data_IF_228923020479
#
_entry.id   IF_228923020479
#
_cell.length_a   1.000
_cell.length_b   1.000
_cell.length_c   1.000
_cell.angle_alpha   90.00
_cell.angle_beta   90.00
_cell.angle_gamma   90.00
#
_symmetry.space_group_name_H-M   'P 1'
#
loop_
_entity.id
_entity.type
_entity.pdbx_description
1 polymer ?
#
# COMPACT_ATOMS: atom_id res chain seq x y z
N UNK A 1 0.16 -20.70 30.50
CA UNK A 1 -1.02 -20.45 28.65
C UNK A 1 -0.35 -19.49 28.61
N UNK A 2 -0.06 -19.76 26.84
CA UNK A 2 0.54 -18.79 26.36
C UNK A 2 -0.34 -17.85 25.90
N UNK A 3 -0.91 -16.27 26.12
CA UNK A 3 -1.41 -15.18 25.11
C UNK A 3 -1.11 -15.44 24.02
N UNK A 4 -2.29 -16.51 23.32
CA UNK A 4 -2.29 -15.96 21.84
C UNK A 4 -2.11 -14.45 21.88
N UNK A 5 -1.03 -14.26 20.97
CA UNK A 5 -0.63 -12.90 20.80
C UNK A 5 -1.74 -12.45 19.56
N UNK A 6 -2.94 -12.09 20.09
CA UNK A 6 -3.58 -11.00 18.86
C UNK A 6 -2.85 -10.77 17.67
N UNK A 7 -3.72 -11.14 16.24
CA UNK A 7 -2.53 -10.88 15.06
C UNK A 7 -2.97 -8.96 15.18
N UNK A 8 -1.63 -8.60 14.28
CA UNK A 8 -2.04 -6.99 14.82
C UNK A 8 -3.46 -6.32 13.64
N UNK A 9 -4.20 -5.10 14.34
CA UNK A 9 -5.16 -5.08 13.09
C UNK A 9 -6.18 -6.34 13.32
N UNK A 10 -6.93 -6.63 13.90
CA UNK A 10 -7.76 -7.56 13.61
C UNK A 10 -9.14 -7.39 12.92
N UNK A 11 -9.11 -6.41 12.82
CA UNK A 11 -10.60 -6.07 11.50
C UNK A 11 -9.88 -5.88 10.29
N UNK A 12 -8.56 -5.80 9.96
CA UNK A 12 -7.85 -5.86 8.43
C UNK A 12 -8.75 -6.93 7.72
N UNK A 13 -8.72 -7.14 7.20
CA UNK A 13 -8.93 -8.14 5.88
C UNK A 13 -7.31 -8.18 5.34
N UNK A 14 -7.42 -10.11 5.43
CA UNK A 14 -6.38 -10.34 4.29
C UNK A 14 -6.40 -11.10 3.12
N UNK A 15 -6.99 -10.40 2.27
CA UNK A 15 -7.27 -10.51 0.96
C UNK A 15 -6.39 -10.88 -0.23
N UNK A 16 -6.54 -11.72 -1.23
CA UNK A 16 -5.61 -12.62 -1.99
C UNK A 16 -6.36 -11.66 -3.13
N UNK A 17 -4.95 -11.04 -3.80
CA UNK A 17 -5.07 -10.22 -5.33
C UNK A 17 -5.85 -11.35 -6.30
N UNK A 18 -6.45 -10.49 -6.87
CA UNK A 18 -7.27 -11.43 -8.39
C UNK A 18 -6.24 -12.14 -9.05
N UNK A 19 -5.79 -11.10 -9.85
CA UNK A 19 -4.85 -11.35 -11.07
C UNK A 19 -3.01 -10.63 -10.33
N UNK A 20 -2.05 -11.42 -10.92
CA UNK A 20 -0.89 -10.64 -10.57
C UNK A 20 -0.45 -9.37 -10.48
N UNK A 21 -1.40 -8.48 -11.74
CA UNK A 21 -1.60 -6.69 -11.36
C UNK A 21 -2.31 -6.26 -10.77
N UNK A 22 -3.09 -6.90 -9.37
CA UNK A 22 -4.26 -6.53 -8.87
C UNK A 22 -3.64 -6.33 -7.10
N UNK A 23 -2.22 -6.42 -6.92
CA UNK A 23 -1.91 -6.00 -5.79
C UNK A 23 -2.13 -4.63 -5.22
N UNK A 24 -2.27 -3.83 -5.89
CA UNK A 24 -2.85 -1.99 -5.50
C UNK A 24 -4.30 -1.80 -5.08
N UNK A 25 -4.89 -2.75 -6.08
CA UNK A 25 -6.40 -2.96 -5.86
C UNK A 25 -6.72 -3.97 -4.65
N UNK A 26 -5.58 -4.72 -4.39
CA UNK A 26 -6.09 -5.58 -3.14
C UNK A 26 -5.91 -4.72 -1.83
N UNK A 27 -4.48 -3.62 -2.21
CA UNK A 27 -4.56 -3.31 -1.13
C UNK A 27 -5.40 -2.11 -0.68
N UNK A 28 -5.97 -1.46 -1.10
CA UNK A 28 -7.29 -0.72 -1.09
C UNK A 28 -8.48 -1.22 -0.83
N UNK A 29 -8.78 -2.01 -1.05
CA UNK A 29 -9.83 -3.37 -0.40
C UNK A 29 -9.60 -3.38 0.66
N UNK A 30 -8.26 -3.78 1.65
CA UNK A 30 -8.36 -4.00 2.44
C UNK A 30 -7.97 -3.14 3.63
N UNK A 31 -7.14 -2.09 3.10
CA UNK A 31 -7.68 -0.47 3.93
C UNK A 31 -8.86 0.18 4.20
N UNK A 32 -9.87 -0.07 2.87
CA UNK A 32 -11.18 0.06 2.82
C UNK A 32 -12.33 -0.67 3.89
N UNK A 33 -11.84 -2.05 4.15
CA UNK A 33 -12.30 -2.95 4.36
C UNK A 33 -11.80 -2.79 6.08
N UNK A 34 -10.97 -2.15 6.63
CA UNK A 34 -10.54 -1.86 7.43
C UNK A 34 -10.91 -1.06 8.33
N UNK A 35 -11.64 0.60 7.52
CA UNK A 35 -12.49 1.42 7.83
C UNK A 35 -14.02 1.28 7.77
N UNK A 36 -14.44 -0.39 7.44
CA UNK A 36 -15.64 -1.04 7.37
C UNK A 36 -16.01 -0.53 6.40
N UNK A 37 -15.86 -0.69 5.10
CA UNK A 37 -15.90 -0.32 3.64
C UNK A 37 -15.71 -1.52 2.94
N UNK A 38 -16.27 -2.29 2.16
CA UNK A 38 -16.27 -3.38 1.14
C UNK A 38 -16.45 -2.61 0.10
N UNK A 39 -15.06 -3.05 -0.90
CA UNK A 39 -15.31 -2.45 -2.00
C UNK A 39 -14.39 -3.68 -3.14
N UNK A 40 -14.66 -3.90 -4.38
CA UNK A 40 -14.16 -5.41 -4.66
C UNK A 40 -13.34 -4.66 -5.67
N UNK A 41 -11.81 -5.18 -6.16
CA UNK A 41 -10.52 -4.87 -6.72
C UNK A 41 -11.01 -4.21 -7.70
N UNK A 42 -11.71 -4.62 -9.01
CA UNK A 42 -11.94 -4.52 -9.88
C UNK A 42 -12.67 -2.82 -10.01
N UNK A 43 -13.09 -2.73 -9.21
CA UNK A 43 -13.90 -1.42 -8.34
C UNK A 43 -12.99 -0.67 -8.33
N UNK A 44 -11.77 -0.46 -8.10
CA UNK A 44 -10.57 0.64 -8.13
C UNK A 44 -9.99 0.45 -9.36
N UNK A 45 -9.98 -0.55 -9.82
CA UNK A 45 -9.27 -0.37 -11.45
C UNK A 45 -10.28 0.37 -12.62
N UNK A 46 -11.57 -0.08 -12.54
CA UNK A 46 -12.32 1.43 -13.32
C UNK A 46 -12.24 2.39 -13.13
N UNK A 47 -12.55 2.76 -11.47
CA UNK A 47 -12.94 4.09 -11.15
C UNK A 47 -10.96 4.90 -11.39
N UNK A 48 -10.21 4.26 -11.25
CA UNK A 48 -8.72 4.92 -11.68
C UNK A 48 -8.46 5.08 -13.42
N UNK A 49 -9.51 4.63 -14.12
CA UNK A 49 -9.39 4.34 -15.48
C UNK A 49 -8.30 3.28 -16.06
N UNK A 50 -7.80 2.45 -15.74
CA UNK A 50 -6.32 1.87 -15.86
C UNK A 50 -6.79 0.38 -16.57
N UNK A 51 -7.79 -0.10 -17.09
CA UNK A 51 -7.99 -1.49 -17.15
C UNK A 51 -7.11 -1.61 -18.45
N UNK A 52 -7.04 -0.76 -19.17
CA UNK A 52 -6.26 -1.56 -20.52
C UNK A 52 -4.80 -1.40 -20.28
N UNK A 53 -4.27 -0.86 -19.27
CA UNK A 53 -2.70 -0.93 -18.84
C UNK A 53 -2.38 -1.92 -17.68
N UNK A 54 -3.62 -1.94 -16.95
CA UNK A 54 -3.02 -2.96 -15.86
C UNK A 54 -2.33 -3.82 -15.82
N UNK A 55 -2.52 -5.00 -16.89
CA UNK A 55 -1.47 -6.70 -17.08
C UNK A 55 0.14 -5.70 -17.35
N UNK A 56 0.12 -4.72 -17.61
CA UNK A 56 1.35 -4.39 -18.10
C UNK A 56 2.42 -3.30 -16.67
N UNK A 57 1.47 -2.87 -16.57
CA UNK A 57 2.08 -1.49 -15.22
C UNK A 57 1.61 -1.39 -13.77
N UNK A 58 0.37 -2.36 -13.41
CA UNK A 58 -0.81 -1.67 -12.44
C UNK A 58 -0.68 -0.81 -12.51
N UNK A 59 -1.14 -0.28 -11.04
CA UNK A 59 -1.55 0.65 -10.77
C UNK A 59 -0.42 1.50 -10.13
N UNK A 60 -0.15 3.35 -10.38
CA UNK A 60 0.57 3.93 -9.31
C UNK A 60 0.36 4.28 -8.70
N UNK A 61 0.98 5.19 -7.41
CA UNK A 61 0.24 6.07 -6.18
C UNK A 61 -1.05 7.02 -6.15
N UNK A 62 -0.72 7.54 -7.56
CA UNK A 62 -1.68 9.06 -7.84
C UNK A 62 -3.32 8.13 -8.64
N UNK A 63 -2.73 6.86 -9.30
CA UNK A 63 -4.41 5.91 -9.51
C UNK A 63 -4.37 5.32 -8.45
N UNK A 64 -4.07 4.80 -7.90
CA UNK A 64 -4.81 4.42 -6.26
C UNK A 64 -5.23 5.51 -5.58
N UNK A 65 -4.42 6.54 -5.52
CA UNK A 65 -5.12 7.91 -4.79
C UNK A 65 -6.21 8.38 -5.24
N UNK A 66 -6.63 8.36 -6.32
CA UNK A 66 -7.61 8.99 -7.67
C UNK A 66 -8.58 7.80 -7.82
N UNK A 67 -8.73 6.77 -7.46
CA UNK A 67 -9.82 5.46 -6.93
C UNK A 67 -10.36 5.51 -5.83
N UNK A 68 -9.65 5.64 -4.60
CA UNK A 68 -10.10 6.24 -3.57
C UNK A 68 -10.84 7.68 -3.53
N UNK A 69 -10.47 8.38 -4.31
CA UNK A 69 -11.72 10.35 -4.06
C UNK A 69 -12.63 9.63 -5.07
N UNK A 70 -13.02 8.92 -5.84
CA UNK A 70 -13.63 8.78 -6.53
C UNK A 70 -14.76 7.43 -6.41
N UNK A 71 -14.39 6.56 -5.31
CA UNK A 71 -15.14 5.59 -5.02
C UNK A 71 -15.47 6.00 -3.26
N UNK A 72 -14.57 6.34 -2.68
CA UNK A 72 -14.80 6.33 -1.63
C UNK A 72 -14.55 7.97 -0.86
N UNK A 73 -15.72 8.98 -1.18
CA UNK A 73 -15.16 10.47 -1.03
C UNK A 73 -15.42 10.55 0.18
N UNK A 74 -15.85 10.11 1.50
CA UNK A 74 -16.00 10.10 2.83
C UNK A 74 -14.24 9.74 3.47
N UNK A 75 -13.64 9.29 2.75
CA UNK A 75 -12.38 8.90 3.21
C UNK A 75 -11.28 9.62 2.37
N UNK A 76 -9.78 9.93 3.45
CA UNK A 76 -8.82 10.67 2.43
C UNK A 76 -7.09 9.48 2.13
N UNK A 77 -7.38 9.63 1.01
CA UNK A 77 -6.00 8.69 0.63
C UNK A 77 -4.79 9.81 1.21
N UNK A 78 -3.80 9.14 2.08
CA UNK A 78 -2.88 10.33 1.83
C UNK A 78 -1.51 9.02 1.65
N UNK A 79 -0.47 10.07 1.34
CA UNK A 79 1.08 9.45 0.75
C UNK A 79 2.39 9.76 0.97
N UNK A 80 2.99 9.07 1.11
CA UNK A 80 4.45 9.99 1.02
C UNK A 80 5.23 9.14 0.78
N UNK A 81 6.75 9.70 0.06
CA UNK A 81 7.36 9.38 -0.35
C UNK A 81 8.76 9.92 0.48
N UNK A 82 9.90 9.01 0.39
CA UNK A 82 11.50 9.14 0.66
C UNK A 82 10.21 8.83 2.61
N UNK A 83 9.33 8.03 2.76
CA UNK A 83 9.23 7.37 4.16
C UNK A 83 10.51 6.71 5.33
N UNK A 84 10.46 6.60 6.06
CA UNK A 84 11.38 6.26 7.51
C UNK A 84 11.13 5.16 8.20
N UNK A 85 11.61 4.80 8.52
CA UNK A 85 11.31 3.29 9.14
C UNK A 85 10.16 3.70 10.58
N UNK A 86 10.95 4.93 11.22
CA UNK A 86 9.67 5.59 12.18
C UNK A 86 9.14 6.06 11.94
N UNK A 87 8.83 6.81 10.42
CA UNK A 87 7.65 6.91 9.93
C UNK A 87 6.12 5.92 10.01
N UNK A 88 6.54 4.63 9.48
CA UNK A 88 6.22 3.61 9.55
C UNK A 88 5.70 3.08 11.17
N UNK A 89 6.72 3.23 12.22
CA UNK A 89 6.41 2.96 13.52
C UNK A 89 5.60 4.12 14.05
N UNK A 90 5.81 5.35 13.84
CA UNK A 90 4.83 6.29 14.51
C UNK A 90 3.29 6.09 13.96
N UNK A 91 3.25 5.74 12.58
CA UNK A 91 1.39 5.34 12.46
C UNK A 91 1.59 3.88 12.54
N UNK A 92 1.68 3.05 12.90
CA UNK A 92 1.32 1.89 12.98
C UNK A 92 0.93 1.74 14.34
N UNK A 93 1.95 1.96 15.08
CA UNK A 93 2.51 1.82 16.59
C UNK A 93 1.56 2.96 17.75
N UNK A 94 1.87 4.18 17.23
CA UNK A 94 0.94 5.44 18.17
C UNK A 94 -0.10 5.91 17.60
N UNK A 95 -0.87 5.82 15.93
CA UNK A 95 -1.23 6.54 15.38
C UNK A 95 -2.35 5.11 15.07
N UNK A 96 -2.24 3.94 15.21
CA UNK A 96 -2.88 2.74 15.28
C UNK A 96 -3.51 2.74 13.56
N UNK A 97 -2.60 2.88 12.80
CA UNK A 97 -3.03 3.04 11.42
C UNK A 97 -2.51 1.79 10.67
N UNK A 98 -3.17 0.92 9.56
CA UNK A 98 -2.85 -0.10 8.42
C UNK A 98 -1.51 1.23 7.76
N UNK A 99 -0.60 0.58 7.41
CA UNK A 99 0.32 1.65 6.16
C UNK A 99 0.34 0.67 4.99
N UNK A 100 -0.43 1.24 3.80
CA UNK A 100 0.40 0.49 1.85
C UNK A 100 1.47 0.80 1.93
N UNK A 101 2.56 0.31 1.47
CA UNK A 101 3.57 0.35 1.13
C UNK A 101 3.53 -0.35 -0.35
N UNK A 102 4.88 0.68 -1.18
CA UNK A 102 5.35 0.32 -2.72
C UNK A 102 6.35 -0.21 -2.52
N UNK A 103 7.23 -1.81 -3.21
CA UNK A 103 8.19 -2.26 -2.99
C UNK A 103 8.32 -3.28 -4.23
N UNK A 104 10.02 -3.86 -3.73
CA UNK A 104 10.04 -4.95 -4.80
C UNK A 104 9.73 -6.15 -4.00
N UNK A 105 9.04 -6.74 -4.45
CA UNK A 105 8.05 -8.05 -3.66
C UNK A 105 8.71 -9.02 -3.72
N UNK A 106 9.07 -10.21 -2.39
CA UNK A 106 9.79 -11.19 -1.65
C UNK A 106 9.32 -12.46 -2.37
N UNK A 107 8.88 -12.99 -3.57
CA UNK A 107 7.91 -13.91 -3.83
C UNK A 107 8.99 -15.22 -4.09
N UNK A 108 9.83 -15.33 -4.12
CA UNK A 108 11.08 -16.71 -4.03
C UNK A 108 10.76 -17.25 -5.34
N UNK A 109 10.91 -18.72 -5.25
CA UNK A 109 10.55 -19.39 -6.41
C UNK A 109 9.21 -18.71 -7.41
N UNK A 110 8.76 -17.62 -7.16
CA UNK A 110 7.65 -17.25 -7.93
C UNK A 110 8.42 -15.76 -9.07
N UNK A 111 9.39 -15.69 -8.66
CA UNK A 111 10.05 -14.26 -9.48
C UNK A 111 11.62 -14.10 -9.24
N UNK A 112 11.75 -13.69 -10.23
CA UNK A 112 13.42 -13.20 -10.29
C UNK A 112 14.30 -11.92 -9.85
N UNK A 113 13.18 -11.32 -8.87
CA UNK A 113 13.64 -10.47 -7.57
C UNK A 113 13.13 -8.75 -7.67
N UNK A 114 12.96 -8.71 -8.96
CA UNK A 114 12.70 -6.80 -9.65
C UNK A 114 11.16 -6.79 -10.28
N UNK A 115 10.21 -7.40 -8.60
CA UNK A 115 8.52 -7.40 -9.37
C UNK A 115 7.67 -6.38 -8.11
N UNK A 116 7.73 -5.14 -8.96
CA UNK A 116 7.23 -3.98 -8.03
C UNK A 116 5.92 -4.37 -7.27
N UNK A 117 5.84 -4.52 -6.12
CA UNK A 117 4.98 -4.38 -5.15
C UNK A 117 3.73 -3.95 -4.29
N UNK A 118 2.77 -4.49 -4.46
CA UNK A 118 2.22 -3.55 -2.90
C UNK A 118 2.03 -4.27 -1.76
N UNK A 119 1.90 -3.59 -0.66
CA UNK A 119 1.36 -4.58 0.86
C UNK A 119 1.23 -3.88 2.00
N UNK A 120 0.76 -4.73 2.88
CA UNK A 120 0.00 -3.83 4.56
C UNK A 120 1.04 -4.13 5.28
N UNK A 121 2.09 -2.82 5.97
CA UNK A 121 2.47 -2.98 6.97
C UNK A 121 1.81 -2.84 8.44
N UNK A 122 1.70 -4.30 9.10
CA UNK A 122 0.97 -4.62 10.14
C UNK A 122 1.47 -4.24 11.47
N UNK A 123 2.64 -4.34 11.69
CA UNK A 123 3.41 -4.04 12.70
C UNK A 123 4.94 -3.94 12.64
N UNK A 124 5.37 -2.92 13.52
CA UNK A 124 6.62 -2.84 13.42
C UNK A 124 7.32 -2.92 14.79
N UNK A 125 8.16 -3.55 14.73
CA UNK A 125 9.50 -3.82 16.20
C UNK A 125 11.26 -3.25 16.06
N UNK A 126 11.19 -2.13 16.93
CA UNK A 126 12.38 -1.79 16.12
C UNK A 126 13.00 -2.33 16.98
N UNK A 127 13.16 -2.82 18.40
CA UNK A 127 13.96 -3.81 19.62
C UNK A 127 13.97 -4.93 18.66
N UNK A 128 13.39 -5.82 18.21
CA UNK A 128 13.52 -6.84 17.61
C UNK A 128 14.05 -6.38 15.93
N UNK A 129 14.11 -5.32 15.44
CA UNK A 129 14.70 -5.24 14.29
C UNK A 129 13.51 -5.91 12.85
N UNK A 130 12.31 -6.04 13.76
CA UNK A 130 11.43 -6.88 12.23
C UNK A 130 10.15 -5.83 12.36
N UNK A 131 9.58 -6.43 10.75
CA UNK A 131 8.17 -5.33 10.68
C UNK A 131 7.04 -7.19 10.59
N UNK A 132 6.18 -6.79 10.33
CA UNK A 132 5.25 -7.93 9.82
C UNK A 132 4.27 -6.90 8.75
N UNK A 133 3.75 -7.96 8.02
CA UNK A 133 3.01 -7.03 6.39
C UNK A 133 2.01 -8.47 5.92
N UNK A 134 0.60 -7.32 5.65
CA UNK A 134 0.07 -8.60 5.41
C UNK A 134 0.23 -8.57 3.43
N UNK A 135 0.72 -9.39 2.57
CA UNK A 135 0.82 -9.95 1.69
C UNK A 135 -0.58 -10.12 0.70
N UNK A 136 -1.11 -9.18 0.07
CA UNK A 136 -2.30 -9.87 -1.10
C UNK A 136 -1.73 -10.93 -2.15
N UNK A 137 0.06 -10.81 -2.19
CA UNK A 137 -0.05 -12.33 -2.96
C UNK A 137 -0.42 -13.72 -2.90
N UNK A 138 -0.93 -14.82 -4.10
CA UNK A 138 -1.71 -15.56 -3.99
C UNK A 138 -0.95 -16.57 -2.67
N UNK A 139 0.43 -17.06 -2.94
CA UNK A 139 0.91 -17.71 -2.00
C UNK A 139 1.06 -16.93 -0.26
N UNK A 140 0.74 -16.07 0.10
CA UNK A 140 0.75 -15.73 1.33
C UNK A 140 -0.52 -15.13 1.88
N UNK A 141 -1.51 -14.52 1.00
CA UNK A 141 -2.53 -14.42 1.44
C UNK A 141 -3.21 -14.86 2.64
N UNK A 142 -3.83 -14.17 3.40
CA UNK A 142 -4.58 -14.73 4.49
C UNK A 142 -3.82 -14.42 5.50
N UNK A 143 -2.70 -14.74 5.79
CA UNK A 143 -1.85 -14.37 6.76
C UNK A 143 -0.53 -13.04 6.28
N UNK A 144 0.05 -12.70 7.86
CA UNK A 144 1.22 -11.70 7.95
C UNK A 144 2.26 -12.09 7.99
N UNK A 145 3.30 -11.57 6.79
CA UNK A 145 4.71 -12.29 6.65
C UNK A 145 5.27 -11.63 7.85
N UNK A 146 6.71 -11.96 8.20
CA UNK A 146 7.92 -11.11 8.98
C UNK A 146 8.63 -11.12 8.14
N UNK A 147 9.46 -9.55 8.44
CA UNK A 147 10.46 -9.81 7.40
C UNK A 147 11.90 -9.15 8.59
N UNK A 148 12.76 -8.93 8.30
CA UNK A 148 13.79 -8.33 9.22
C UNK A 148 13.40 -6.96 8.19
N UNK A 149 13.72 -5.30 9.49
CA UNK A 149 14.03 -4.21 9.03
C UNK A 149 14.88 -3.82 7.53
N UNK A 150 16.13 -4.69 7.95
CA UNK A 150 16.81 -3.83 6.53
C UNK A 150 16.70 -4.98 5.47
N UNK A 151 15.96 -5.86 5.90
CA UNK A 151 15.60 -6.73 4.27
C UNK A 151 14.59 -6.04 3.62
N UNK A 152 13.59 -5.59 4.31
CA UNK A 152 12.61 -4.88 3.58
C UNK A 152 13.01 -3.58 3.31
N UNK A 153 14.25 -3.09 3.91
CA UNK A 153 14.30 -1.75 3.63
C UNK A 153 15.28 -1.51 2.41
N UNK A 154 16.21 -2.75 2.14
CA UNK A 154 16.69 -2.66 0.69
C UNK A 154 15.80 -3.09 -0.52
N UNK A 155 14.17 -3.54 -0.58
CA UNK A 155 13.45 -3.78 -1.23
C UNK A 155 12.25 -2.82 -1.11
N UNK A 156 12.60 -1.08 -0.91
CA UNK A 156 11.91 -0.67 -0.09
C UNK A 156 11.53 0.88 -1.53
N UNK A 157 11.33 0.14 -2.60
CA UNK A 157 11.68 1.03 -4.15
C UNK A 157 11.06 0.09 -5.09
N UNK A 158 10.50 1.19 -6.14
CA UNK A 158 9.86 0.09 -7.42
C UNK A 158 10.00 1.17 -8.69
N UNK A 159 9.99 1.24 -9.71
CA UNK A 159 9.63 1.93 -11.02
C UNK A 159 8.50 1.97 -11.63
N UNK A 160 8.02 2.81 -11.38
CA UNK A 160 6.46 3.22 -11.96
C UNK A 160 7.00 4.20 -13.58
N UNK A 161 6.22 3.41 -14.33
CA UNK A 161 6.01 4.46 -15.30
C UNK A 161 4.98 5.25 -15.55
N UNK A 162 5.26 6.74 -15.56
CA UNK A 162 4.37 7.72 -15.74
C UNK A 162 4.25 8.58 -17.09
N UNK A 163 3.29 8.96 -17.27
CA UNK A 163 3.41 9.25 -18.56
C UNK A 163 2.98 11.34 -18.27
N UNK A 164 3.74 11.76 -19.21
CA UNK A 164 4.39 13.01 -18.81
C UNK A 164 2.69 14.02 -19.84
N UNK A 165 2.59 14.97 -18.56
CA UNK A 165 0.67 15.70 -18.47
C UNK A 165 1.04 16.08 -19.81
N UNK A 166 1.83 16.78 -20.26
CA UNK A 166 1.74 17.09 -21.64
C UNK A 166 1.94 16.85 -22.83
N UNK A 167 3.37 16.24 -23.21
CA UNK A 167 3.73 15.05 -24.15
C UNK A 167 3.61 13.70 -24.19
N UNK A 168 2.44 13.51 -23.16
CA UNK A 168 2.28 12.09 -23.00
C UNK A 168 3.04 11.43 -23.39
N UNK A 169 4.63 11.76 -23.52
CA UNK A 169 5.33 10.73 -23.37
C UNK A 169 6.12 9.95 -21.86
N UNK A 170 6.12 8.94 -22.39
CA UNK A 170 6.13 8.15 -20.78
C UNK A 170 7.54 7.69 -20.39
N UNK A 171 7.89 7.83 -19.14
CA UNK A 171 9.19 7.59 -18.80
C UNK A 171 9.07 7.14 -17.65
N UNK A 172 10.05 6.38 -16.70
CA UNK A 172 10.33 5.49 -15.41
C UNK A 172 10.63 6.70 -14.67
N UNK A 173 9.83 6.72 -13.18
CA UNK A 173 10.19 7.03 -12.26
C UNK A 173 10.33 6.03 -11.30
N UNK A 174 11.96 6.41 -10.10
CA UNK A 174 11.73 5.25 -9.11
C UNK A 174 11.13 5.94 -7.84
N UNK A 175 10.31 5.36 -7.20
CA UNK A 175 9.59 6.11 -5.62
C UNK A 175 10.32 5.09 -4.94
N UNK A 176 11.02 5.66 -4.01
CA UNK A 176 11.68 5.43 -3.04
C UNK A 176 10.95 5.75 -1.46
N UNK A 177 10.94 4.46 -0.71
CA UNK A 177 9.91 4.62 0.96
C UNK A 177 9.19 5.01 0.61
N UNK A 178 7.85 4.74 -0.66
CA UNK A 178 6.57 5.01 -0.91
C UNK A 178 5.97 4.07 0.48
N UNK A 179 4.82 5.05 0.89
CA UNK A 179 4.03 4.23 1.89
C UNK A 179 2.45 5.34 1.63
N UNK A 180 1.07 4.59 1.93
CA UNK A 180 0.06 5.43 1.14
C UNK A 180 -0.57 4.80 3.02
N UNK A 181 -2.23 5.27 3.27
CA UNK A 181 -2.46 4.95 4.29
C UNK A 181 -4.29 5.33 3.65
N UNK A 182 -5.37 4.86 4.57
CA UNK A 182 -6.81 5.64 4.41
C UNK A 182 -7.29 6.25 5.74
N UNK A 183 -7.92 7.32 5.73
CA UNK A 183 -8.25 7.47 7.36
C UNK A 183 -9.51 7.98 6.69
N UNK A 184 -10.71 8.25 7.90
CA UNK A 184 -12.00 8.77 7.67
C UNK A 184 -11.89 10.45 7.42
N UNK A 185 -12.71 11.12 6.66
CA UNK A 185 -12.48 12.28 6.01
C UNK A 185 -12.16 13.79 6.86
N UNK A 186 -12.39 13.68 8.43
CA UNK A 186 -12.43 14.71 9.27
C UNK A 186 -11.01 14.57 10.00
N UNK A 187 -10.50 13.61 10.06
CA UNK A 187 -8.79 13.40 10.23
C UNK A 187 -8.18 14.08 9.60
N UNK A 188 -7.34 14.86 10.00
CA UNK A 188 -5.84 15.44 9.69
C UNK A 188 -5.11 14.77 9.98
N UNK A 189 -4.11 13.98 9.09
CA UNK A 189 -2.45 13.60 9.53
C UNK A 189 -1.96 14.25 10.31
N UNK A 190 -1.26 14.10 10.99
CA UNK A 190 -0.28 14.73 11.89
C UNK A 190 0.96 15.35 10.29
N UNK A 191 1.28 16.91 10.96
CA UNK A 191 1.95 17.22 9.72
C UNK A 191 3.31 16.79 9.76
N UNK A 192 3.47 17.04 11.01
CA UNK A 192 5.40 16.12 11.15
C UNK A 192 5.67 15.11 10.49
N UNK A 193 4.87 14.24 10.11
CA UNK A 193 4.77 12.81 9.08
C UNK A 193 4.89 13.45 7.50
N UNK A 194 4.51 14.59 7.39
CA UNK A 194 4.73 15.54 6.06
C UNK A 194 3.87 14.29 5.25
N UNK A 195 2.73 13.78 5.20
CA UNK A 195 2.16 13.01 4.42
C UNK A 195 1.32 13.92 3.41
N UNK A 196 1.00 13.57 1.81
CA UNK A 196 0.28 14.31 1.46
C UNK A 196 -1.17 13.41 0.48
N UNK A 197 -2.00 14.62 0.15
CA UNK A 197 -3.10 13.82 -0.17
C UNK A 197 -3.41 14.15 -1.76
N UNK A 198 -3.52 13.13 -2.74
CA UNK A 198 -3.95 13.42 -3.81
C UNK A 198 -5.24 15.04 -4.07
N UNK A 199 -4.84 15.70 -4.91
CA UNK A 199 -5.73 16.74 -4.98
C UNK A 199 -6.56 16.56 -6.48
N UNK A 200 -7.69 16.49 -6.50
CA UNK A 200 -8.42 16.40 -7.69
C UNK A 200 -8.27 17.90 -8.36
N UNK A 201 -7.16 17.55 -9.45
CA UNK A 201 -7.74 18.83 -10.59
C UNK A 201 -8.98 19.05 -10.74
N UNK A 202 -9.30 20.17 -9.96
CA UNK A 202 -10.51 21.15 -10.10
C UNK A 202 -10.85 21.47 -11.25
#
# INVERSE_FOLDING_TARGET
>A
MAKTLSKPFPKLPRLKQKTWDHCGPAVLSMLAGFLGTKIAQDRFVEAAGVRRKLKKHGMNILELGLAVTKLLPQYRFWYKANATVADLDRIINHYHQPVGVEWQGDFGKYSDGDDGHYSIITRVNLKTKSLQLADPFSAFAGNDRTFTIPNFVSRWWDYNEIAHPKTKRKHKVKDHHMTFTLTVGSRKFPRILKMRQVKEDK
#
